data_IF_628372372882
#
_entry.id   IF_628372372882
#
_cell.length_a   1.000
_cell.length_b   1.000
_cell.length_c   1.000
_cell.angle_alpha   90.00
_cell.angle_beta   90.00
_cell.angle_gamma   90.00
#
_symmetry.space_group_name_H-M   'P 1'
#
loop_
_entity.id
_entity.type
_entity.pdbx_description
1 polymer ?
#
# COMPACT_ATOMS: atom_id res chain seq x y z
N UNK A 1 29.96 8.22 -92.39
CA UNK A 1 28.54 7.92 -91.45
C UNK A 1 27.53 8.55 -90.75
N UNK A 2 26.20 8.75 -91.15
CA UNK A 2 25.35 9.24 -90.37
C UNK A 2 25.68 8.51 -88.91
N UNK A 3 25.44 8.95 -87.73
CA UNK A 3 25.60 8.78 -86.61
C UNK A 3 24.52 8.66 -85.80
N UNK A 4 23.03 8.46 -86.22
CA UNK A 4 22.07 9.50 -85.88
C UNK A 4 20.96 8.77 -86.87
N UNK A 5 20.51 7.50 -87.40
CA UNK A 5 20.33 7.03 -88.30
C UNK A 5 18.62 7.48 -88.48
N UNK A 6 17.90 7.43 -87.83
CA UNK A 6 17.10 7.56 -87.58
C UNK A 6 16.36 9.21 -87.52
N UNK A 7 17.59 9.95 -86.73
CA UNK A 7 17.00 11.66 -86.05
C UNK A 7 16.57 11.59 -84.80
N UNK A 8 16.40 11.28 -84.18
CA UNK A 8 15.58 11.26 -82.71
C UNK A 8 16.74 11.92 -81.89
N UNK A 9 17.83 11.83 -82.15
CA UNK A 9 18.86 12.84 -80.80
C UNK A 9 19.99 11.96 -80.52
N UNK A 10 19.46 10.80 -80.19
CA UNK A 10 20.08 9.87 -79.76
C UNK A 10 20.85 9.30 -81.00
N UNK A 11 22.52 8.60 -80.39
CA UNK A 11 23.71 8.70 -81.37
C UNK A 11 23.31 6.98 -81.23
N UNK A 12 23.43 5.98 -82.41
CA UNK A 12 23.21 4.83 -83.24
C UNK A 12 24.22 3.87 -82.23
N UNK A 13 25.26 4.05 -81.54
CA UNK A 13 25.92 3.86 -80.64
C UNK A 13 25.42 3.57 -78.74
N UNK A 14 24.73 4.40 -78.57
CA UNK A 14 24.00 4.50 -77.76
C UNK A 14 22.24 4.14 -77.28
N UNK A 15 21.62 4.07 -78.84
CA UNK A 15 20.83 3.45 -78.82
C UNK A 15 20.17 2.34 -79.40
N UNK A 16 19.38 1.81 -78.10
CA UNK A 16 18.53 0.48 -78.22
C UNK A 16 17.78 0.18 -79.67
N UNK A 17 17.53 1.07 -80.56
CA UNK A 17 16.48 1.20 -81.47
C UNK A 17 16.74 2.13 -82.68
N UNK A 18 18.24 1.92 -83.64
CA UNK A 18 18.48 2.76 -84.09
C UNK A 18 18.03 3.41 -85.56
N UNK A 19 17.10 2.81 -85.46
CA UNK A 19 16.08 3.05 -86.90
C UNK A 19 14.54 2.75 -86.63
N UNK A 20 14.27 3.49 -85.24
CA UNK A 20 12.83 3.72 -84.97
C UNK A 20 13.07 5.00 -84.02
N UNK A 21 12.74 6.19 -84.52
CA UNK A 21 12.91 7.39 -83.66
C UNK A 21 12.10 7.55 -82.56
N UNK A 22 10.87 6.62 -82.48
CA UNK A 22 10.16 6.40 -81.81
C UNK A 22 10.92 5.89 -79.77
N UNK A 23 11.71 5.16 -80.65
CA UNK A 23 12.28 4.41 -79.10
C UNK A 23 13.93 4.15 -79.55
N UNK A 24 14.43 4.31 -77.74
CA UNK A 24 15.79 5.05 -77.66
C UNK A 24 16.56 4.38 -76.26
N UNK A 25 15.81 3.63 -75.58
CA UNK A 25 15.60 2.94 -74.27
C UNK A 25 14.88 1.64 -74.62
N UNK A 26 15.59 0.26 -74.48
CA UNK A 26 14.64 -0.77 -73.78
C UNK A 26 15.58 -1.34 -72.81
N UNK A 27 15.01 -0.95 -71.54
CA UNK A 27 15.22 -1.33 -69.82
C UNK A 27 15.29 -2.53 -69.91
N UNK A 28 14.52 -3.67 -70.10
CA UNK A 28 14.37 -5.06 -69.79
C UNK A 28 15.49 -6.07 -70.97
N UNK A 29 15.23 -5.67 -71.68
CA UNK A 29 16.16 -5.78 -73.00
C UNK A 29 15.13 -7.24 -73.76
N UNK A 30 14.14 -6.95 -73.66
CA UNK A 30 12.80 -7.32 -74.13
C UNK A 30 12.39 -7.52 -75.46
N UNK A 31 12.81 -6.62 -76.28
CA UNK A 31 12.62 -5.96 -78.03
C UNK A 31 11.79 -5.09 -78.05
N UNK A 32 11.20 -4.51 -77.15
CA UNK A 32 9.99 -3.76 -77.00
C UNK A 32 10.67 -2.05 -76.43
N UNK A 33 10.19 -1.11 -77.54
CA UNK A 33 10.81 0.19 -76.30
C UNK A 33 10.19 0.66 -75.38
N UNK A 34 10.84 1.17 -74.51
CA UNK A 34 9.89 1.84 -72.87
C UNK A 34 8.66 2.76 -73.68
N UNK A 35 8.80 3.50 -74.52
CA UNK A 35 7.42 4.26 -74.80
C UNK A 35 6.36 3.50 -75.06
N UNK A 36 6.56 2.44 -75.92
CA UNK A 36 5.46 1.48 -76.23
C UNK A 36 5.25 0.08 -75.29
N UNK A 37 6.00 -0.13 -74.46
CA UNK A 37 6.05 -1.16 -73.28
C UNK A 37 5.09 -0.57 -72.61
N UNK A 38 4.78 -1.65 -71.15
CA UNK A 38 3.82 -1.00 -70.18
C UNK A 38 4.22 -1.71 -69.09
N UNK A 39 5.48 -2.40 -68.75
CA UNK A 39 6.46 -3.16 -68.01
C UNK A 39 7.70 -2.78 -68.58
N UNK A 40 8.12 -1.51 -68.36
CA UNK A 40 9.66 -1.51 -68.80
C UNK A 40 10.93 -2.01 -68.27
N UNK A 41 10.58 -2.27 -67.05
CA UNK A 41 11.90 -3.11 -66.46
C UNK A 41 11.88 -4.72 -66.49
N UNK A 42 10.41 -4.82 -66.98
CA UNK A 42 9.72 -6.58 -67.08
C UNK A 42 9.97 -7.59 -65.80
N UNK A 43 9.69 -6.31 -64.34
CA UNK A 43 9.59 -7.30 -63.17
C UNK A 43 8.11 -7.43 -62.92
N UNK A 44 6.92 -7.34 -64.19
CA UNK A 44 6.00 -7.68 -63.79
C UNK A 44 4.53 -7.01 -63.35
N UNK A 45 5.61 -5.77 -62.72
CA UNK A 45 4.35 -4.65 -62.67
C UNK A 45 4.27 -3.10 -63.47
N UNK A 46 3.14 -3.21 -63.99
CA UNK A 46 2.78 -2.32 -65.20
C UNK A 46 3.31 -0.70 -64.78
N UNK A 47 4.15 -0.06 -65.60
CA UNK A 47 4.86 0.86 -64.87
C UNK A 47 3.95 1.99 -64.71
N UNK A 48 2.71 1.97 -64.75
CA UNK A 48 1.29 2.77 -64.29
C UNK A 48 0.86 2.46 -62.75
N UNK A 49 1.59 1.24 -62.18
CA UNK A 49 1.46 0.89 -60.49
C UNK A 49 2.73 0.42 -60.42
N UNK A 50 3.62 1.20 -60.97
CA UNK A 50 5.26 0.73 -60.45
C UNK A 50 5.40 2.00 -59.80
N UNK A 51 6.04 2.15 -58.81
CA UNK A 51 6.87 3.29 -58.20
C UNK A 51 8.09 3.62 -58.61
N UNK A 52 8.82 2.16 -59.02
CA UNK A 52 10.24 2.41 -59.57
C UNK A 52 9.97 1.71 -61.22
N UNK A 53 9.57 2.08 -61.75
CA UNK A 53 9.07 1.25 -63.37
C UNK A 53 10.42 1.11 -64.28
N UNK A 54 11.86 1.44 -63.85
CA UNK A 54 13.09 1.01 -64.74
C UNK A 54 13.75 0.59 -63.81
N UNK A 55 13.73 -0.04 -62.32
CA UNK A 55 14.44 -1.39 -61.76
C UNK A 55 13.59 -2.13 -61.13
N UNK A 56 13.64 -3.59 -62.00
CA UNK A 56 12.89 -4.48 -61.63
C UNK A 56 13.19 -5.31 -60.24
N UNK A 57 13.89 -4.24 -59.25
CA UNK A 57 14.19 -4.70 -57.83
C UNK A 57 13.22 -4.51 -56.86
N UNK A 58 12.64 -3.23 -57.12
CA UNK A 58 11.90 -2.58 -56.46
C UNK A 58 10.27 -1.92 -57.40
N UNK A 59 9.17 -2.05 -56.55
CA UNK A 59 7.76 -1.62 -57.30
C UNK A 59 6.56 -0.63 -56.14
N UNK A 60 6.96 -0.98 -55.02
CA UNK A 60 6.42 -0.01 -53.97
C UNK A 60 7.11 0.94 -53.33
N UNK A 61 7.05 2.59 -53.20
CA UNK A 61 7.27 3.21 -51.85
C UNK A 61 6.46 3.53 -51.08
N UNK A 62 6.14 3.00 -50.04
CA UNK A 62 5.43 2.82 -49.40
C UNK A 62 5.31 4.45 -48.38
N UNK A 63 6.21 4.93 -47.92
CA UNK A 63 6.32 6.36 -47.49
C UNK A 63 6.49 7.73 -48.60
N UNK A 64 6.83 7.34 -49.96
CA UNK A 64 7.42 7.87 -51.01
C UNK A 64 8.24 8.94 -50.88
N UNK A 65 9.58 7.93 -50.06
CA UNK A 65 10.59 8.95 -49.82
C UNK A 65 11.92 8.98 -51.03
N UNK A 66 11.04 8.03 -52.23
CA UNK A 66 12.02 7.74 -53.40
C UNK A 66 12.78 6.72 -53.33
N UNK A 67 13.15 5.58 -51.78
CA UNK A 67 13.78 4.43 -52.06
C UNK A 67 12.59 3.24 -51.92
N UNK A 68 12.56 2.41 -52.07
CA UNK A 68 11.34 1.07 -52.12
C UNK A 68 11.70 -0.08 -51.27
N UNK A 69 10.54 0.07 -50.96
CA UNK A 69 10.22 -1.00 -49.91
C UNK A 69 11.30 -2.07 -49.63
N UNK A 70 11.58 -2.97 -50.81
CA UNK A 70 12.82 -3.63 -50.39
C UNK A 70 14.32 -3.01 -50.13
N UNK A 71 14.45 -1.98 -50.61
CA UNK A 71 15.95 -1.40 -49.85
C UNK A 71 15.63 -0.21 -48.96
N UNK A 72 14.31 0.09 -48.48
CA UNK A 72 14.12 0.76 -47.45
C UNK A 72 14.33 0.02 -46.01
N UNK A 73 14.50 0.54 -45.03
CA UNK A 73 14.59 0.18 -43.80
C UNK A 73 13.38 0.50 -42.78
N UNK A 74 12.46 1.43 -42.87
CA UNK A 74 11.38 2.29 -42.71
C UNK A 74 10.28 3.04 -43.53
N UNK A 75 10.10 1.44 -44.35
CA UNK A 75 8.80 1.37 -45.34
C UNK A 75 7.71 2.21 -45.02
N UNK A 76 6.95 2.55 -43.93
CA UNK A 76 5.93 3.51 -43.89
C UNK A 76 6.64 4.90 -43.62
N UNK A 77 7.87 5.46 -43.07
CA UNK A 77 8.19 6.48 -42.71
C UNK A 77 7.74 6.76 -41.57
N UNK A 78 7.47 6.36 -40.58
CA UNK A 78 6.85 6.93 -39.13
C UNK A 78 8.18 6.84 -38.03
N UNK A 79 9.76 6.29 -38.49
CA UNK A 79 10.66 6.35 -37.69
C UNK A 79 11.26 4.90 -37.02
N UNK A 80 10.40 3.71 -37.09
CA UNK A 80 10.44 2.78 -36.76
C UNK A 80 11.22 2.12 -37.43
N UNK A 81 12.11 1.24 -37.54
CA UNK A 81 12.40 0.27 -38.10
C UNK A 81 11.73 -0.89 -38.78
N UNK A 82 11.72 -1.68 -39.64
CA UNK A 82 10.90 -2.51 -39.91
C UNK A 82 10.91 -3.90 -39.27
N UNK A 83 12.13 -4.13 -38.90
CA UNK A 83 12.48 -5.17 -38.03
C UNK A 83 12.16 -5.24 -36.72
N UNK A 84 11.74 -4.19 -36.49
CA UNK A 84 11.31 -3.80 -34.77
C UNK A 84 9.13 -3.12 -34.71
N UNK A 85 8.97 -2.99 -36.51
CA UNK A 85 7.37 -2.62 -36.34
C UNK A 85 6.99 -3.59 -36.72
N UNK A 86 6.08 -4.32 -36.07
CA UNK A 86 4.75 -5.07 -35.99
C UNK A 86 4.06 -4.79 -37.23
N UNK A 87 3.82 -3.26 -37.73
CA UNK A 87 3.09 -3.19 -38.85
C UNK A 87 4.13 -2.46 -40.17
N UNK A 88 5.25 -2.66 -40.27
CA UNK A 88 5.67 -1.82 -41.32
C UNK A 88 5.88 -1.40 -42.41
N UNK A 89 4.72 -1.00 -42.55
CA UNK A 89 3.26 -0.82 -43.82
C UNK A 89 2.47 0.25 -43.65
N UNK A 90 2.28 0.39 -41.76
CA UNK A 90 1.04 1.26 -41.74
C UNK A 90 1.81 2.14 -40.62
N UNK A 91 2.33 3.80 -40.99
CA UNK A 91 2.84 4.86 -39.91
C UNK A 91 1.67 5.93 -39.00
N UNK A 92 0.52 4.88 -38.61
CA UNK A 92 -0.30 5.02 -37.76
C UNK A 92 -0.10 3.82 -36.68
N UNK A 93 1.00 3.00 -36.46
CA UNK A 93 0.63 1.71 -35.94
C UNK A 93 2.31 1.27 -35.82
N UNK A 94 2.58 0.70 -34.59
CA UNK A 94 3.89 0.56 -34.54
C UNK A 94 4.20 -1.10 -33.82
N UNK A 95 3.20 -1.22 -32.55
CA UNK A 95 3.16 -2.10 -31.61
C UNK A 95 1.69 -2.82 -31.69
N UNK A 96 2.41 -4.47 -31.74
CA UNK A 96 1.18 -5.73 -31.64
C UNK A 96 1.22 -6.47 -30.30
N UNK A 97 0.81 -5.44 -28.94
CA UNK A 97 1.36 -6.07 -27.74
C UNK A 97 0.22 -7.50 -27.74
N UNK A 98 -0.71 -7.97 -27.99
CA UNK A 98 -1.15 -9.43 -27.88
C UNK A 98 -1.14 -10.11 -29.15
N UNK A 99 -0.62 -9.42 -30.30
CA UNK A 99 -0.68 -10.21 -31.54
C UNK A 99 -1.85 -10.42 -32.28
N UNK A 100 -2.67 -10.10 -32.45
CA UNK A 100 -3.78 -10.21 -33.02
C UNK A 100 -4.28 -9.42 -33.72
N UNK A 101 -3.22 -8.67 -34.18
CA UNK A 101 -3.31 -8.11 -35.95
C UNK A 101 -3.90 -6.97 -36.06
N UNK A 102 -3.90 -6.09 -35.10
CA UNK A 102 -4.82 -4.81 -34.17
C UNK A 102 -3.27 -4.20 -34.00
N UNK A 103 -3.27 -3.30 -34.55
CA UNK A 103 -1.93 -2.09 -33.33
C UNK A 103 -2.56 -1.71 -31.87
N UNK A 104 -2.01 -1.48 -31.27
CA UNK A 104 -2.01 -0.87 -29.63
C UNK A 104 -2.62 0.90 -30.28
N UNK A 105 -2.63 1.41 -31.29
CA UNK A 105 -3.07 2.35 -31.32
C UNK A 105 -4.46 2.70 -31.45
N UNK A 106 -4.51 1.22 -32.27
CA UNK A 106 -6.04 1.26 -32.53
C UNK A 106 -7.45 -0.14 -31.94
N UNK A 107 -6.37 -0.78 -31.21
CA UNK A 107 -7.12 -1.38 -30.30
C UNK A 107 -7.51 -1.33 -29.11
N UNK A 108 -8.68 -1.57 -28.17
CA UNK A 108 -9.13 -1.35 -27.07
C UNK A 108 -8.44 -2.22 -25.67
N UNK A 109 -7.63 -3.44 -25.97
CA UNK A 109 -7.90 -4.35 -25.01
C UNK A 109 -5.79 -5.20 -25.19
N UNK A 110 -5.39 -4.08 -25.68
CA UNK A 110 -3.71 -4.08 -26.18
C UNK A 110 -2.99 -5.48 -25.69
N UNK A 111 -3.66 -6.30 -24.57
CA UNK A 111 -2.67 -7.68 -24.22
C UNK A 111 -3.98 -8.25 -24.28
N UNK A 112 -4.50 -8.20 -24.61
CA UNK A 112 -5.76 -9.07 -24.76
C UNK A 112 -6.20 -10.27 -23.51
N UNK A 113 -6.32 -9.64 -22.33
CA UNK A 113 -6.55 -10.08 -21.27
C UNK A 113 -8.14 -10.73 -21.08
N UNK A 114 -8.42 -9.80 -21.87
CA UNK A 114 -10.33 -9.30 -21.47
C UNK A 114 -11.21 -8.39 -21.28
N UNK A 115 -9.80 -7.61 -20.30
CA UNK A 115 -10.25 -6.34 -19.62
C UNK A 115 -9.91 -4.91 -20.97
N UNK A 116 -10.65 -4.17 -21.20
CA UNK A 116 -10.46 -3.10 -21.89
C UNK A 116 -9.55 -1.82 -21.52
N UNK A 117 -8.61 -1.69 -22.23
CA UNK A 117 -7.17 -0.71 -21.49
C UNK A 117 -8.20 0.96 -20.90
N UNK A 118 -9.07 1.32 -20.74
CA UNK A 118 -9.97 2.37 -20.20
C UNK A 118 -9.99 1.72 -18.60
N UNK A 119 -10.05 0.73 -18.40
CA UNK A 119 -10.64 -0.22 -17.25
C UNK A 119 -9.57 -0.69 -16.81
N UNK A 120 -8.00 -1.15 -17.48
CA UNK A 120 -6.96 -1.80 -17.53
C UNK A 120 -5.81 -0.62 -16.66
N UNK A 121 -5.62 -1.09 -15.38
CA UNK A 121 -4.58 -0.39 -14.81
C UNK A 121 -3.07 -0.69 -15.38
N UNK A 122 -2.98 -2.15 -16.09
CA UNK A 122 -1.79 -2.26 -17.37
C UNK A 122 -2.25 -3.11 -18.26
N UNK A 123 -2.59 -2.08 -18.96
CA UNK A 123 -3.25 -2.31 -20.45
C UNK A 123 -2.30 -3.30 -21.34
N UNK A 124 -0.78 -3.13 -21.07
CA UNK A 124 -0.26 -3.81 -21.98
C UNK A 124 0.67 -5.31 -21.12
N UNK A 125 -0.21 -5.95 -20.04
CA UNK A 125 0.38 -7.03 -19.30
C UNK A 125 -0.90 -7.95 -19.14
N UNK A 126 -0.72 -8.82 -19.66
CA UNK A 126 -1.98 -9.75 -19.68
C UNK A 126 -2.28 -10.71 -18.68
N UNK A 127 -1.01 -10.95 -17.46
CA UNK A 127 -1.53 -11.36 -16.30
C UNK A 127 -2.19 -10.13 -15.02
N UNK A 128 -2.28 -8.59 -15.21
CA UNK A 128 -2.75 -7.74 -14.28
C UNK A 128 -3.51 -7.21 -14.92
N UNK A 129 -4.71 -6.97 -14.35
CA UNK A 129 -5.50 -5.47 -14.72
C UNK A 129 -5.88 -4.51 -13.53
N UNK A 130 -5.61 -5.10 -12.05
CA UNK A 130 -5.81 -4.43 -11.53
C UNK A 130 -5.03 -3.99 -10.50
N UNK A 131 -5.13 -2.74 -9.49
CA UNK A 131 -4.06 -2.01 -8.64
C UNK A 131 -4.74 -1.50 -7.65
N UNK A 132 -5.66 -1.99 -6.79
CA UNK A 132 -6.27 -1.68 -5.91
C UNK A 132 -5.89 -0.14 -5.07
N UNK A 133 -4.80 -0.10 -4.94
CA UNK A 133 -4.32 1.05 -3.79
C UNK A 133 -3.49 1.94 -4.64
N UNK A 134 -3.24 2.05 -6.05
CA UNK A 134 -2.46 2.82 -7.23
C UNK A 134 -0.91 2.62 -7.15
N UNK A 135 -0.70 1.98 -6.85
CA UNK A 135 1.48 1.87 -6.26
C UNK A 135 1.91 1.81 -7.44
N UNK A 136 1.26 0.73 -8.65
CA UNK A 136 2.08 0.72 -9.35
C UNK A 136 1.88 -0.90 -9.47
N UNK A 137 1.91 -1.21 -8.85
CA UNK A 137 2.01 -2.89 -8.40
C UNK A 137 0.69 -3.59 -8.90
N UNK A 138 0.15 -4.79 -9.47
CA UNK A 138 -1.08 -5.28 -9.74
C UNK A 138 -1.04 -6.43 -8.58
N UNK A 139 -3.00 -6.35 -8.32
CA UNK A 139 -2.87 -7.29 -7.01
C UNK A 139 -3.05 -8.65 -7.22
N UNK A 140 -2.38 -9.45 -8.13
CA UNK A 140 -1.59 -10.38 -8.19
C UNK A 140 -0.30 -10.70 -7.80
N UNK A 141 0.25 -9.61 -7.98
CA UNK A 141 1.91 -9.61 -7.53
C UNK A 141 2.28 -8.41 -6.53
N UNK A 142 1.17 -8.11 -5.40
CA UNK A 142 1.15 -7.02 -4.62
C UNK A 142 0.92 -8.31 -3.45
N UNK A 143 1.46 -7.44 -2.07
CA UNK A 143 1.14 -8.17 -0.96
C UNK A 143 0.04 -7.60 -0.04
N UNK A 144 -0.14 -6.74 -0.17
CA UNK A 144 -1.26 -5.15 0.48
C UNK A 144 -1.85 -4.49 -0.36
N UNK A 145 -2.93 -5.33 -0.98
CA UNK A 145 -3.46 -4.28 -2.12
C UNK A 145 -4.08 -3.36 -2.20
N UNK A 146 -4.30 -3.17 -0.28
CA UNK A 146 -5.15 -1.68 -0.60
C UNK A 146 -4.30 -0.52 0.23
N UNK A 147 -3.17 -1.29 0.28
CA UNK A 147 -2.01 -0.39 1.01
C UNK A 147 -2.02 0.08 2.33
N UNK A 148 -3.03 -0.41 3.49
CA UNK A 148 -3.53 -0.29 4.83
C UNK A 148 -2.01 -0.63 5.38
N UNK A 149 -1.14 -1.73 5.26
CA UNK A 149 0.14 -2.09 5.79
C UNK A 149 -0.32 -3.31 6.68
N UNK A 150 -1.23 -3.82 6.34
CA UNK A 150 -1.56 -5.67 6.80
C UNK A 150 -2.04 -6.63 5.84
N UNK A 151 -0.67 -7.57 5.24
CA UNK A 151 -0.78 -8.22 4.09
C UNK A 151 -2.24 -8.96 4.06
N UNK A 152 -2.35 -9.13 2.56
CA UNK A 152 -3.30 -9.69 2.35
C UNK A 152 -3.98 -11.48 2.77
N UNK A 153 -2.59 -11.97 3.30
CA UNK A 153 -2.80 -13.26 3.57
C UNK A 153 -3.13 -13.12 5.15
N UNK A 154 -3.07 -11.97 5.77
CA UNK A 154 -3.41 -11.76 7.19
C UNK A 154 -4.84 -10.58 7.06
N UNK A 155 -4.78 -10.05 5.85
CA UNK A 155 -5.91 -9.15 6.08
C UNK A 155 -7.60 -9.95 5.74
N UNK A 156 -8.49 -9.65 6.76
CA UNK A 156 -9.85 -9.88 6.08
C UNK A 156 -10.35 -8.97 5.11
N UNK A 157 -10.21 -8.48 4.75
CA UNK A 157 -10.81 -7.70 3.40
C UNK A 157 -9.69 -6.94 2.57
N UNK A 158 -9.16 -7.83 2.15
CA UNK A 158 -7.73 -7.54 1.40
C UNK A 158 -7.54 -6.06 0.32
N UNK A 159 -8.68 -5.93 0.17
CA UNK A 159 -9.49 -4.85 -0.89
C UNK A 159 -10.28 -3.38 -0.58
N UNK A 160 -10.10 -3.21 1.18
CA UNK A 160 -10.42 -2.56 1.65
C UNK A 160 -9.68 -1.19 3.14
N UNK A 161 -9.26 -0.66 2.84
CA UNK A 161 -8.14 0.17 3.26
C UNK A 161 -8.65 0.71 4.60
N UNK A 162 -9.67 0.77 4.81
CA UNK A 162 -10.46 0.87 6.12
C UNK A 162 -10.85 -0.43 6.88
N UNK A 163 -10.61 -1.33 6.75
CA UNK A 163 -10.78 -2.78 7.39
C UNK A 163 -9.73 -3.72 7.63
N UNK A 164 -9.38 -4.60 8.54
CA UNK A 164 -8.17 -5.47 8.53
C UNK A 164 -8.84 -6.43 9.09
N UNK A 165 -9.69 -6.47 9.98
CA UNK A 165 -10.13 -7.45 10.96
C UNK A 165 -11.85 -8.00 11.41
N UNK A 166 -11.82 -8.79 11.28
CA UNK A 166 -13.51 -9.76 11.15
C UNK A 166 -13.14 -10.56 12.42
N UNK A 167 -13.93 -10.55 13.48
CA UNK A 167 -13.55 -11.07 14.45
C UNK A 167 -14.24 -12.24 14.91
N UNK A 168 -15.50 -11.86 14.65
CA UNK A 168 -16.70 -12.95 14.41
C UNK A 168 -16.70 -14.01 12.96
N UNK A 169 -16.22 -13.57 11.91
CA UNK A 169 -16.14 -14.01 10.89
C UNK A 169 -17.83 -13.94 10.23
N UNK A 170 -18.00 -13.12 10.05
CA UNK A 170 -19.54 -12.10 9.74
C UNK A 170 -19.52 -11.79 8.49
N UNK A 171 -18.40 -11.65 8.17
CA UNK A 171 -18.00 -10.57 7.07
C UNK A 171 -18.73 -8.92 6.71
N UNK A 172 -18.40 -8.48 8.25
CA UNK A 172 -18.73 -7.09 8.42
C UNK A 172 -17.05 -6.48 9.29
N UNK A 173 -16.32 -5.60 8.65
CA UNK A 173 -15.50 -5.52 9.36
C UNK A 173 -15.39 -4.79 11.15
N UNK A 174 -14.56 -5.11 11.81
CA UNK A 174 -14.45 -4.71 13.04
C UNK A 174 -14.54 -2.95 13.19
N UNK A 175 -14.37 -2.33 12.50
CA UNK A 175 -14.35 -0.66 11.94
C UNK A 175 -15.79 -0.02 11.66
N UNK A 176 -16.79 -0.86 11.05
CA UNK A 176 -17.95 -0.76 10.54
C UNK A 176 -18.96 -1.97 11.17
N UNK A 177 -18.79 -2.54 12.03
CA UNK A 177 -19.74 -3.54 12.60
C UNK A 177 -19.78 -3.03 14.25
N UNK A 178 -21.04 -3.32 14.61
CA UNK A 178 -21.36 -2.98 16.32
C UNK A 178 -21.43 -4.03 17.24
N UNK A 179 -21.21 -4.94 17.08
CA UNK A 179 -20.97 -6.27 17.84
C UNK A 179 -19.86 -7.29 17.18
N UNK A 180 -18.33 -6.73 17.22
CA UNK A 180 -17.26 -7.49 16.50
C UNK A 180 -17.12 -8.78 17.18
N UNK A 181 -17.37 -9.50 18.46
CA UNK A 181 -16.96 -10.76 18.26
C UNK A 181 -18.36 -11.70 18.47
N UNK A 182 -19.70 -11.10 18.01
CA UNK A 182 -20.95 -11.82 17.60
C UNK A 182 -21.17 -12.29 18.79
N UNK A 183 -21.76 -11.48 20.04
CA UNK A 183 -22.28 -12.30 20.92
C UNK A 183 -23.59 -12.21 21.81
N UNK A 184 -23.83 -10.73 20.61
CA UNK A 184 -24.98 -10.33 20.88
C UNK A 184 -25.65 -8.73 21.90
N UNK A 185 -24.01 -8.42 22.21
CA UNK A 185 -24.40 -7.17 23.04
C UNK A 185 -23.29 -6.03 22.26
N UNK A 186 -23.49 -4.75 21.65
CA UNK A 186 -23.27 -3.51 20.62
C UNK A 186 -21.77 -3.52 21.50
N UNK A 187 -21.26 -3.01 20.61
CA UNK A 187 -19.20 -2.87 21.28
C UNK A 187 -19.41 -1.62 22.29
N UNK A 188 -20.27 -0.64 22.20
CA UNK A 188 -20.31 0.60 23.06
C UNK A 188 -20.91 0.36 24.70
N UNK A 189 -21.79 -0.90 24.56
CA UNK A 189 -22.12 -1.28 26.11
C UNK A 189 -21.08 -2.55 26.46
N UNK A 190 -20.42 -3.29 25.41
CA UNK A 190 -19.51 -4.38 25.53
C UNK A 190 -18.13 -3.75 26.51
N UNK A 191 -17.39 -4.66 28.00
CA UNK A 191 -15.92 -4.02 27.70
C UNK A 191 -15.15 -4.64 27.55
N UNK A 192 -15.32 -6.02 26.73
CA UNK A 192 -14.64 -6.70 26.03
C UNK A 192 -15.17 -7.51 24.66
N UNK A 193 -15.37 -6.28 23.71
CA UNK A 193 -16.18 -6.59 22.67
C UNK A 193 -15.34 -7.92 21.86
N UNK A 194 -14.42 -7.90 22.02
CA UNK A 194 -13.49 -9.16 21.30
C UNK A 194 -13.39 -10.37 21.81
N UNK A 195 -13.99 -10.58 22.70
CA UNK A 195 -14.30 -11.89 23.34
C UNK A 195 -15.47 -12.17 23.76
N UNK A 196 -15.98 -12.47 22.86
CA UNK A 196 -17.31 -13.47 22.75
C UNK A 196 -18.14 -14.29 24.05
N UNK A 197 -17.26 -14.57 24.91
CA UNK A 197 -17.58 -14.80 25.95
C UNK A 197 -17.59 -14.33 27.54
N UNK A 198 -16.90 -13.18 27.74
CA UNK A 198 -17.19 -11.86 28.32
C UNK A 198 -17.82 -10.10 28.05
N UNK A 199 -18.98 -9.94 28.31
CA UNK A 199 -19.46 -8.98 27.89
C UNK A 199 -19.60 -7.53 29.91
N UNK A 200 -19.29 -8.21 30.68
CA UNK A 200 -19.28 -7.54 31.83
C UNK A 200 -17.79 -7.55 32.50
N UNK A 201 -17.36 -6.24 33.01
CA UNK A 201 -16.50 -6.03 34.11
C UNK A 201 -16.90 -5.48 35.35
N UNK A 202 -17.95 -5.65 36.04
CA UNK A 202 -19.09 -5.09 37.12
C UNK A 202 -17.59 -4.17 38.31
N UNK A 203 -16.29 -5.33 38.32
CA UNK A 203 -15.56 -4.92 39.39
C UNK A 203 -14.49 -3.87 38.95
N UNK A 204 -13.71 -3.41 37.21
CA UNK A 204 -13.19 -2.52 37.05
C UNK A 204 -11.75 -3.55 37.29
N UNK A 205 -11.72 -4.56 37.70
CA UNK A 205 -10.31 -5.28 36.99
C UNK A 205 -9.85 -5.85 35.82
N UNK A 206 -10.32 -5.88 35.25
CA UNK A 206 -9.85 -5.57 33.29
C UNK A 206 -10.28 -7.35 32.97
N UNK A 207 -11.09 -8.09 33.89
CA UNK A 207 -11.46 -9.72 33.58
C UNK A 207 -12.86 -9.55 33.72
N UNK A 208 -13.64 -10.01 32.85
CA UNK A 208 -14.95 -10.64 32.69
C UNK A 208 -15.55 -11.34 33.42
N UNK A 209 -16.46 -11.02 33.97
CA UNK A 209 -17.44 -11.59 34.78
C UNK A 209 -17.50 -13.13 34.74
N UNK A 210 -17.93 -13.65 33.32
CA UNK A 210 -18.41 -14.95 33.31
C UNK A 210 -17.55 -15.83 33.65
N UNK A 211 -16.21 -15.58 33.04
CA UNK A 211 -15.24 -17.16 33.16
C UNK A 211 -14.51 -16.28 35.19
N UNK A 212 -14.65 -15.10 35.35
CA UNK A 212 -14.30 -15.35 36.87
C UNK A 212 -15.44 -14.42 37.75
N UNK A 213 -16.17 -15.66 37.71
CA UNK A 213 -17.09 -14.86 39.49
C UNK A 213 -16.22 -14.21 40.46
N UNK A 214 -17.04 -12.95 40.90
CA UNK A 214 -16.88 -11.80 41.21
C UNK A 214 -16.89 -12.85 43.11
N UNK A 215 -15.08 -12.45 43.04
CA UNK A 215 -14.96 -13.17 44.44
C UNK A 215 -15.69 -12.46 45.53
N UNK A 216 -16.29 -12.93 46.60
CA UNK A 216 -17.19 -13.05 47.63
C UNK A 216 -17.31 -11.77 48.54
N UNK A 217 -16.10 -11.36 48.41
CA UNK A 217 -15.97 -10.01 48.95
C UNK A 217 -16.23 -8.45 48.50
N UNK A 218 -16.47 -8.87 47.02
CA UNK A 218 -16.65 -7.81 46.01
C UNK A 218 -18.22 -7.78 45.72
N UNK A 219 -18.67 -9.05 45.87
CA UNK A 219 -20.07 -9.44 45.51
C UNK A 219 -20.66 -8.63 46.90
N UNK A 220 -19.61 -8.89 47.99
CA UNK A 220 -20.34 -8.51 49.49
C UNK A 220 -20.17 -6.50 49.51
N UNK A 221 -19.43 -5.46 48.65
CA UNK A 221 -19.45 -4.75 48.40
C UNK A 221 -20.65 -4.29 47.62
N UNK A 222 -21.23 -4.80 46.58
CA UNK A 222 -21.99 -4.57 45.81
C UNK A 222 -23.72 -4.74 46.12
N UNK A 223 -23.58 -5.25 47.38
CA UNK A 223 -25.14 -5.67 48.10
C UNK A 223 -25.59 -4.30 48.81
N UNK A 224 -26.86 -4.33 48.11
CA UNK A 224 -27.80 -3.18 48.60
C UNK A 224 -28.30 -2.57 49.92
N UNK A 225 -28.17 -4.37 50.47
CA UNK A 225 -27.91 -4.30 51.95
C UNK A 225 -27.29 -3.98 52.69
N UNK A 226 -26.06 -3.97 52.66
CA UNK A 226 -24.42 -3.68 53.80
C UNK A 226 -24.46 -2.35 54.05
N UNK A 227 -24.88 -1.25 53.50
CA UNK A 227 -25.33 -0.19 54.11
C UNK A 227 -26.09 -0.19 54.98
N UNK A 228 -27.02 -1.07 54.61
CA UNK A 228 -28.70 -0.68 55.40
C UNK A 228 -28.45 -1.70 56.81
N UNK A 229 -27.37 -2.79 56.75
CA UNK A 229 -27.28 -3.40 57.88
C UNK A 229 -26.19 -2.95 59.17
N UNK A 230 -25.36 -2.58 58.12
CA UNK A 230 -23.86 -1.56 58.69
C UNK A 230 -24.30 -0.25 59.24
N UNK A 231 -25.51 0.60 58.84
CA UNK A 231 -26.25 1.90 59.44
C UNK A 231 -27.32 0.93 60.59
N UNK A 232 -27.90 0.08 60.50
CA UNK A 232 -28.60 -0.60 61.51
C UNK A 232 -27.39 -1.30 62.52
N UNK A 233 -26.68 -1.64 62.39
CA UNK A 233 -25.63 -2.49 63.14
C UNK A 233 -25.14 -0.59 64.45
N UNK A 234 -24.26 -0.02 63.42
CA UNK A 234 -23.94 1.49 63.86
C UNK A 234 -24.55 2.11 64.92
N UNK A 235 -26.36 2.18 64.38
CA UNK A 235 -27.35 2.56 65.16
C UNK A 235 -27.35 1.93 66.62
N UNK A 236 -27.61 0.51 66.51
CA UNK A 236 -27.97 -0.24 67.31
C UNK A 236 -26.37 -0.34 68.68
N UNK A 237 -25.44 -0.32 67.72
CA UNK A 237 -23.71 0.50 68.54
C UNK A 237 -23.33 1.42 69.56
N UNK A 238 -24.47 2.84 68.69
CA UNK A 238 -24.26 3.70 69.03
C UNK A 238 -25.51 3.57 69.82
N UNK A 239 -26.75 3.20 70.33
CA UNK A 239 -27.89 2.66 71.30
C UNK A 239 -27.11 2.39 72.48
N UNK A 240 -25.96 1.25 72.23
CA UNK A 240 -25.81 0.56 73.31
C UNK A 240 -24.37 1.52 74.24
N UNK A 241 -23.94 2.47 73.29
CA UNK A 241 -22.92 3.10 73.96
C UNK A 241 -23.57 4.40 74.56
N UNK A 242 -24.69 4.87 74.19
CA UNK A 242 -25.66 6.07 74.24
C UNK A 242 -26.09 5.49 75.82
N UNK A 243 -26.43 4.16 76.21
CA UNK A 243 -26.83 3.72 77.42
C UNK A 243 -25.94 3.82 78.45
N UNK A 244 -24.69 4.10 78.29
CA UNK A 244 -23.73 4.30 79.23
C UNK A 244 -23.59 5.89 79.46
N UNK A 245 -24.04 5.99 80.32
CA UNK A 245 -23.80 7.57 80.85
C UNK A 245 -22.26 7.75 81.51
N UNK A 246 -21.82 9.21 81.34
CA UNK A 246 -20.25 9.47 81.18
C UNK A 246 -19.66 9.87 82.75
N UNK A 247 -18.99 9.32 83.24
CA UNK A 247 -17.75 9.74 84.11
C UNK A 247 -17.51 9.84 85.22
N UNK A 248 -16.85 10.39 86.26
CA UNK A 248 -15.54 10.26 86.58
C UNK A 248 -14.25 9.65 87.83
N UNK A 249 -13.14 9.51 87.16
CA UNK A 249 -12.32 8.76 88.45
C UNK A 249 -10.66 9.00 88.23
N UNK A 250 -10.28 9.87 88.20
CA UNK A 250 -8.87 10.01 88.59
C UNK A 250 -8.16 9.17 88.99
N UNK A 251 -6.76 8.71 88.56
CA UNK A 251 -5.59 8.68 89.30
C UNK A 251 -4.56 8.37 88.80
N UNK A 252 -3.60 9.07 88.79
CA UNK A 252 -2.30 9.20 88.25
C UNK A 252 -1.25 7.84 88.73
N UNK A 253 -0.20 7.94 87.64
CA UNK A 253 1.38 7.56 88.06
C UNK A 253 2.42 7.00 87.20
N UNK A 254 3.08 7.86 86.63
CA UNK A 254 4.40 7.43 86.32
C UNK A 254 4.67 7.65 84.41
N UNK A 255 4.93 8.24 84.29
CA UNK A 255 6.77 8.20 82.82
C UNK A 255 6.72 6.98 82.77
N UNK A 256 7.30 7.47 81.10
CA UNK A 256 7.37 6.17 80.29
C UNK A 256 9.08 6.34 79.95
N UNK A 257 9.45 5.17 79.77
CA UNK A 257 10.61 4.72 79.06
C UNK A 257 10.52 4.99 77.31
N UNK A 258 11.37 4.97 76.80
CA UNK A 258 11.00 4.73 75.68
C UNK A 258 10.78 3.80 74.60
N UNK A 259 10.36 3.69 73.16
CA UNK A 259 10.51 2.79 72.60
C UNK A 259 11.71 1.86 72.01
N UNK A 260 12.41 1.10 72.30
CA UNK A 260 13.36 0.42 71.36
C UNK A 260 12.37 0.11 70.45
N UNK A 261 13.51 0.93 68.88
CA UNK A 261 12.93 0.14 67.88
C UNK A 261 13.83 -1.20 67.70
N UNK A 262 13.25 -2.24 66.87
CA UNK A 262 14.27 -3.11 66.61
C UNK A 262 14.87 -3.43 65.32
N UNK A 263 16.18 -3.59 65.21
CA UNK A 263 17.52 -3.16 65.16
C UNK A 263 17.44 -3.84 63.45
N UNK A 264 17.95 -2.74 62.21
CA UNK A 264 17.83 -2.80 60.97
C UNK A 264 18.48 -4.59 60.86
N UNK A 265 17.82 -5.17 59.97
CA UNK A 265 18.60 -6.15 59.57
C UNK A 265 19.78 -6.14 58.60
N UNK A 266 20.87 -6.30 58.59
CA UNK A 266 22.20 -6.13 57.82
C UNK A 266 21.64 -6.17 56.21
N UNK A 267 21.61 -5.19 55.76
CA UNK A 267 21.49 -5.56 53.51
C UNK A 267 23.01 -5.99 53.31
N UNK A 268 23.00 -6.93 52.84
CA UNK A 268 24.13 -7.44 51.95
C UNK A 268 24.28 -6.15 51.06
N UNK A 269 25.34 -5.34 51.10
CA UNK A 269 26.24 -4.61 50.02
C UNK A 269 25.50 -5.64 49.00
N UNK A 270 24.80 -6.12 48.02
CA UNK A 270 25.02 -6.62 46.57
C UNK A 270 25.16 -4.67 46.01
N UNK A 271 26.43 -4.67 45.12
CA UNK A 271 26.92 -3.77 44.06
C UNK A 271 26.38 -3.85 42.96
N UNK A 272 24.76 -2.97 43.32
CA UNK A 272 24.15 -3.33 41.72
C UNK A 272 24.66 -2.03 40.77
N UNK A 273 24.93 -2.34 39.37
CA UNK A 273 25.36 -1.71 38.67
C UNK A 273 24.41 -0.62 38.26
N UNK A 274 24.35 0.96 38.15
CA UNK A 274 23.55 1.42 37.67
C UNK A 274 22.87 1.61 36.56
N UNK A 275 21.36 1.04 36.64
CA UNK A 275 21.08 0.89 35.20
C UNK A 275 21.13 2.04 34.32
N UNK A 276 21.75 2.44 33.48
CA UNK A 276 21.69 3.47 32.33
C UNK A 276 20.85 4.00 31.62
N UNK A 277 19.83 4.96 31.81
CA UNK A 277 18.98 5.47 31.16
C UNK A 277 19.05 5.28 29.68
N UNK A 278 17.97 4.70 29.33
CA UNK A 278 18.21 4.83 27.54
C UNK A 278 18.11 5.42 27.01
N UNK A 279 17.87 6.02 25.75
CA UNK A 279 17.89 7.52 24.90
C UNK A 279 16.34 7.89 25.32
N UNK A 280 15.35 7.32 25.18
CA UNK A 280 14.12 8.22 25.96
C UNK A 280 13.50 8.01 27.12
N UNK A 281 14.16 7.36 27.59
CA UNK A 281 13.87 7.31 29.17
C UNK A 281 13.84 8.16 29.97
N UNK A 282 13.55 9.03 30.99
CA UNK A 282 13.46 9.49 31.89
C UNK A 282 12.97 9.00 33.51
N UNK A 283 13.22 9.86 34.37
CA UNK A 283 12.90 9.57 35.82
C UNK A 283 12.24 10.72 36.37
N UNK A 284 10.82 10.21 36.91
CA UNK A 284 10.18 11.09 37.58
C UNK A 284 10.66 12.21 39.04
N UNK A 285 10.58 13.08 39.28
CA UNK A 285 11.03 13.94 40.27
C UNK A 285 10.15 13.71 41.36
N UNK A 286 10.15 14.04 43.03
CA UNK A 286 9.24 14.14 43.90
C UNK A 286 8.40 15.19 43.97
N UNK A 287 7.71 15.87 42.99
CA UNK A 287 7.37 17.12 42.58
C UNK A 287 6.65 16.69 41.41
N UNK A 288 6.36 15.52 41.22
CA UNK A 288 5.27 14.83 39.97
C UNK A 288 6.09 15.05 38.49
N UNK A 289 7.50 15.32 38.07
CA UNK A 289 7.93 16.40 37.11
C UNK A 289 9.08 15.32 36.37
N UNK A 290 8.61 15.40 34.95
CA UNK A 290 10.27 14.92 34.36
C UNK A 290 10.34 15.95 33.49
N UNK A 291 11.89 15.70 33.12
CA UNK A 291 12.61 16.19 31.65
C UNK A 291 12.47 15.31 30.57
N UNK A 292 11.97 15.91 29.58
CA UNK A 292 12.52 14.99 28.24
C UNK A 292 13.75 15.22 27.58
N UNK A 293 13.99 13.22 27.45
CA UNK A 293 15.24 13.62 27.26
C UNK A 293 15.46 14.22 25.88
N UNK A 294 15.05 14.31 24.92
CA UNK A 294 14.93 14.84 23.36
C UNK A 294 15.01 16.14 23.53
N UNK A 295 14.12 16.85 24.47
CA UNK A 295 14.08 18.64 24.08
C UNK A 295 14.37 19.34 25.36
N UNK A 296 14.58 18.37 26.10
CA UNK A 296 15.11 19.20 27.40
C UNK A 296 13.95 19.60 28.42
N UNK A 297 12.65 19.93 27.66
CA UNK A 297 11.82 20.25 28.35
C UNK A 297 11.38 19.78 29.84
N UNK A 298 10.47 20.86 30.75
CA UNK A 298 10.12 20.07 31.59
C UNK A 298 8.54 20.21 32.06
N UNK A 299 8.27 18.55 32.15
CA UNK A 299 6.80 18.39 32.01
C UNK A 299 6.36 18.02 33.18
N UNK A 300 4.67 18.42 33.41
CA UNK A 300 4.36 17.93 35.07
C UNK A 300 3.61 16.81 34.16
N UNK A 301 3.17 15.51 35.45
CA UNK A 301 2.71 14.35 35.49
C UNK A 301 1.86 14.55 36.33
N UNK A 302 0.09 14.06 36.09
CA UNK A 302 -0.53 14.05 37.10
C UNK A 302 -0.44 12.95 38.28
N UNK A 303 -1.05 14.09 39.26
CA UNK A 303 -0.34 13.12 40.71
C UNK A 303 -0.71 11.74 40.88
N UNK A 304 -1.51 11.12 40.08
CA UNK A 304 -1.89 9.17 40.14
C UNK A 304 -1.24 8.59 39.40
N UNK A 305 -0.25 9.22 38.41
CA UNK A 305 0.64 8.63 37.83
C UNK A 305 1.74 7.89 38.11
N UNK A 306 1.70 6.40 38.20
CA UNK A 306 3.09 5.76 38.91
C UNK A 306 3.36 5.30 37.92
N UNK A 307 5.12 5.19 37.86
CA UNK A 307 5.92 4.65 36.72
C UNK A 307 5.76 3.09 36.83
N UNK A 308 5.96 1.84 35.77
CA UNK A 308 5.96 2.71 33.98
C UNK A 308 5.35 3.18 33.64
N UNK A 309 5.27 3.96 32.77
CA UNK A 309 4.01 4.50 31.95
C UNK A 309 4.69 5.19 30.38
N UNK A 310 4.22 5.40 29.70
CA UNK A 310 4.72 6.51 28.29
C UNK A 310 3.80 6.92 27.96
N UNK A 311 4.10 8.81 27.13
CA UNK A 311 3.75 9.67 27.02
C UNK A 311 4.22 10.40 25.39
N UNK A 312 3.80 10.72 24.93
CA UNK A 312 4.09 11.55 24.14
C UNK A 312 4.81 13.20 24.68
N UNK A 313 5.90 13.94 24.45
CA UNK A 313 6.50 15.28 24.66
C UNK A 313 5.73 15.95 23.89
N UNK A 314 4.60 16.87 24.69
CA UNK A 314 3.54 18.02 23.61
C UNK A 314 4.46 18.90 23.45
N UNK A 315 6.05 19.06 23.44
CA UNK A 315 6.88 20.20 22.92
C UNK A 315 7.33 19.87 21.61
N UNK A 316 7.74 18.60 21.46
CA UNK A 316 8.80 17.71 20.49
C UNK A 316 8.05 16.21 19.55
N UNK A 317 6.98 15.76 20.14
CA UNK A 317 5.98 14.88 19.64
C UNK A 317 6.94 13.51 19.79
N UNK A 318 8.16 13.49 21.18
CA UNK A 318 9.16 12.43 21.35
C UNK A 318 8.11 11.48 22.35
N UNK A 319 7.47 9.87 21.75
CA UNK A 319 7.73 9.35 22.70
C UNK A 319 8.51 8.84 23.48
N UNK A 320 8.26 9.47 25.07
CA UNK A 320 8.87 9.35 26.68
C UNK A 320 8.82 8.22 27.13
N UNK A 321 9.54 7.22 27.69
CA UNK A 321 8.88 6.47 28.69
C UNK A 321 9.16 6.74 29.75
N UNK A 322 8.45 6.52 30.97
CA UNK A 322 9.13 7.05 32.35
C UNK A 322 8.98 5.72 33.56
N UNK A 323 10.58 5.64 34.17
CA UNK A 323 10.78 4.29 34.40
C UNK A 323 11.04 4.87 36.10
N UNK A 324 10.84 3.59 36.77
CA UNK A 324 10.39 3.59 38.50
C UNK A 324 11.86 4.40 38.82
N UNK A 325 11.71 5.17 39.67
CA UNK A 325 13.22 5.39 40.91
C UNK A 325 13.54 4.26 41.53
N UNK A 326 14.45 3.42 41.13
CA UNK A 326 15.15 2.67 41.96
C UNK A 326 15.21 3.07 43.44
N UNK A 327 14.67 2.51 44.58
CA UNK A 327 15.13 3.36 46.00
C UNK A 327 16.52 2.73 46.30
N UNK A 328 17.25 3.36 46.28
CA UNK A 328 18.74 2.99 46.92
C UNK A 328 18.47 2.91 48.41
#
# INVERSE_FOLDING_TARGET
>A
DDTDDDGDGVLDANDDFPLDASESVDTDNDGTGDNADSDDDGDGVSDNNDDFPLDATETIDTDNDGTGDNADSDDDGDGVLDTNDDFPLDATETIDTDNDGTGDNADSDDDGDGVLDTDDAFSLNATESVDTDGDGTGDNADSDDDGDNVSDTTDAFPLDSSESIDTDGDGTGDNADSDDDGDGVDDRDDEFPLDATEWDDVNGDGLGDNKNELGTFENFKQSPTLPIVMIVLILAIMVLLYRRDPNPGLNTIAQSPPAETPPPKKKETKEVKAHTLGKNECRMDKDHKVICPACKSKLGVPDDSVPPFKFTCPKCETKIRVVPTEKF
#
